data_IF_854135580404
#
_entry.id   IF_854135580404
#
_cell.length_a   1.000
_cell.length_b   1.000
_cell.length_c   1.000
_cell.angle_alpha   90.00
_cell.angle_beta   90.00
_cell.angle_gamma   90.00
#
_symmetry.space_group_name_H-M   'P 1'
#
loop_
_entity.id
_entity.type
_entity.pdbx_description
1 polymer ?
#
# COMPACT_ATOMS: atom_id res chain seq x y z
N UNK A 1 12.12 22.85 18.23
CA UNK A 1 11.19 21.63 17.62
C UNK A 1 10.89 22.43 15.97
N UNK A 2 11.43 21.19 15.24
CA UNK A 2 11.53 21.47 13.47
C UNK A 2 9.70 20.83 13.56
N UNK A 3 8.45 22.38 13.37
CA UNK A 3 7.15 21.82 12.48
C UNK A 3 7.32 20.86 11.65
N UNK A 4 6.83 19.89 11.09
CA UNK A 4 6.87 18.57 10.54
C UNK A 4 5.39 18.66 9.71
N UNK A 5 5.58 18.74 8.38
CA UNK A 5 4.25 18.82 7.49
C UNK A 5 3.67 17.09 7.96
N UNK A 6 2.60 16.69 7.81
CA UNK A 6 2.23 15.11 7.51
C UNK A 6 1.48 15.20 6.25
N UNK A 7 1.95 14.22 5.27
CA UNK A 7 0.87 14.24 4.06
C UNK A 7 0.21 13.11 4.07
N UNK A 8 -1.14 12.97 4.00
CA UNK A 8 -1.85 11.76 4.07
C UNK A 8 -2.70 11.32 2.73
N UNK A 9 -1.87 10.32 2.25
CA UNK A 9 -2.44 9.54 1.06
C UNK A 9 -3.33 8.32 0.86
N UNK A 10 -4.60 8.38 1.65
CA UNK A 10 -5.65 7.29 1.32
C UNK A 10 -6.92 7.74 0.53
N UNK A 11 -7.50 6.87 -0.18
CA UNK A 11 -8.84 7.45 -0.34
C UNK A 11 -9.71 6.99 0.37
N UNK A 12 -9.80 6.10 1.59
CA UNK A 12 -10.56 6.02 2.21
C UNK A 12 -10.86 7.16 3.72
N UNK A 13 -11.56 8.10 3.35
CA UNK A 13 -12.29 9.00 4.52
C UNK A 13 -11.92 9.43 6.05
N UNK A 14 -12.42 7.77 6.24
CA UNK A 14 -12.21 7.50 7.85
C UNK A 14 -11.10 7.36 8.48
N UNK A 15 -10.40 6.72 7.13
CA UNK A 15 -8.48 6.50 7.34
C UNK A 15 -7.92 7.81 7.79
N UNK A 16 -7.82 9.05 6.91
CA UNK A 16 -7.43 10.55 6.85
C UNK A 16 -8.02 10.60 8.27
N UNK A 17 -9.23 10.88 8.08
CA UNK A 17 -9.55 11.11 9.54
C UNK A 17 -9.34 10.66 10.94
N UNK A 18 -8.98 9.63 10.44
CA UNK A 18 -8.61 8.24 11.96
C UNK A 18 -7.06 8.55 11.78
N UNK A 19 -6.05 9.18 10.64
CA UNK A 19 -4.91 9.41 11.01
C UNK A 19 -4.72 11.04 11.23
N UNK A 20 -5.62 12.08 11.08
CA UNK A 20 -5.54 13.54 12.17
C UNK A 20 -5.92 13.27 13.27
N UNK A 21 -6.94 12.20 13.48
CA UNK A 21 -6.83 12.11 15.34
C UNK A 21 -5.38 11.91 16.23
N UNK A 22 -4.98 10.26 15.00
CA UNK A 22 -3.44 9.61 16.16
C UNK A 22 -2.65 10.89 15.69
N UNK A 23 -2.37 11.91 14.81
CA UNK A 23 -1.15 13.08 14.61
C UNK A 23 -1.31 14.30 15.37
N UNK A 24 -2.81 14.00 15.93
CA UNK A 24 -3.57 14.84 17.11
C UNK A 24 -2.95 14.46 18.64
N UNK A 25 -2.51 13.29 18.65
CA UNK A 25 -2.38 13.34 20.29
C UNK A 25 -0.78 12.95 19.98
N UNK A 26 -0.52 12.99 19.31
CA UNK A 26 1.41 12.23 18.89
C UNK A 26 2.31 13.87 19.00
N UNK A 27 1.47 14.94 18.56
CA UNK A 27 1.98 15.92 18.29
C UNK A 27 3.17 16.02 17.59
N UNK A 28 3.72 16.88 17.00
CA UNK A 28 4.83 17.39 16.20
C UNK A 28 4.42 17.63 14.74
N UNK A 29 3.07 17.40 14.77
CA UNK A 29 2.77 18.02 13.22
C UNK A 29 1.94 19.44 12.97
N UNK A 30 2.68 20.13 12.27
CA UNK A 30 1.67 21.65 12.32
C UNK A 30 1.00 21.84 11.27
N UNK A 31 1.24 20.92 10.39
CA UNK A 31 0.36 21.34 8.78
C UNK A 31 0.47 19.74 8.55
N UNK A 32 -0.88 19.76 8.06
CA UNK A 32 -1.38 18.20 7.51
C UNK A 32 -2.09 18.77 6.46
N UNK A 33 -1.84 17.75 5.29
CA UNK A 33 -2.54 17.71 4.06
C UNK A 33 -2.82 16.10 3.25
N UNK A 34 -4.00 16.29 2.22
CA UNK A 34 -4.10 15.54 1.88
C UNK A 34 -3.77 15.23 0.35
N UNK A 35 -3.58 14.00 -0.20
CA UNK A 35 -2.91 13.98 -1.63
C UNK A 35 -3.97 12.71 -2.22
N UNK A 36 -4.83 13.06 -3.60
CA UNK A 36 -5.63 12.18 -4.28
C UNK A 36 -4.96 11.44 -5.14
N UNK A 37 -4.30 11.88 -5.57
CA UNK A 37 -2.91 11.23 -6.54
C UNK A 37 -1.74 11.15 -6.52
N UNK A 38 -1.24 10.74 -7.30
CA UNK A 38 0.37 10.67 -7.21
C UNK A 38 1.19 11.99 -7.86
N UNK A 39 0.06 13.11 -8.83
CA UNK A 39 0.49 14.25 -9.22
C UNK A 39 0.53 15.15 -8.56
N UNK A 40 -0.47 15.17 -7.40
CA UNK A 40 -0.87 15.53 -6.22
C UNK A 40 -0.12 15.49 -4.97
N UNK A 41 0.69 14.35 -4.64
CA UNK A 41 1.73 14.16 -3.73
C UNK A 41 2.88 14.26 -3.81
N UNK A 42 3.53 14.21 -5.50
CA UNK A 42 4.51 15.04 -5.97
C UNK A 42 4.83 16.32 -5.70
N UNK A 43 3.54 17.38 -5.83
CA UNK A 43 3.45 18.63 -6.17
C UNK A 43 3.72 18.90 -4.28
N UNK A 44 2.91 18.20 -3.42
CA UNK A 44 2.71 18.47 -2.09
C UNK A 44 4.46 18.11 -1.35
N UNK A 45 5.51 17.18 -2.06
CA UNK A 45 6.92 16.73 -1.53
C UNK A 45 7.90 17.87 -2.23
N UNK A 46 7.34 19.00 -3.28
CA UNK A 46 8.03 19.79 -3.61
C UNK A 46 8.22 20.92 -2.62
N UNK A 47 6.57 20.78 -2.61
CA UNK A 47 6.52 22.41 -1.11
C UNK A 47 6.88 21.88 -0.01
N UNK A 48 6.95 20.83 0.47
CA UNK A 48 7.36 20.30 2.00
C UNK A 48 8.23 18.86 1.36
N UNK A 49 9.25 19.35 1.45
CA UNK A 49 10.39 18.27 0.99
C UNK A 49 11.14 16.61 2.03
N UNK A 50 10.61 17.63 3.59
CA UNK A 50 10.60 17.01 4.51
C UNK A 50 9.62 16.51 5.39
N UNK A 51 8.71 16.13 4.52
CA UNK A 51 7.24 15.84 5.29
C UNK A 51 7.45 14.33 5.80
N UNK A 52 6.43 13.73 6.68
CA UNK A 52 5.95 12.74 6.61
C UNK A 52 4.97 12.15 5.85
N UNK A 53 4.90 11.06 5.11
CA UNK A 53 3.73 11.04 4.15
C UNK A 53 3.58 9.61 4.57
N UNK A 54 2.44 9.07 4.74
CA UNK A 54 1.31 7.98 5.10
C UNK A 54 0.74 8.05 3.89
N UNK A 55 1.07 6.51 3.66
CA UNK A 55 0.24 5.82 1.95
C UNK A 55 -0.07 4.65 1.91
N UNK A 56 -1.22 4.27 1.66
CA UNK A 56 -1.94 3.29 1.16
C UNK A 56 -1.21 3.05 -0.47
N UNK A 57 -0.72 2.25 -0.49
CA UNK A 57 0.14 1.81 -1.66
C UNK A 57 -0.78 0.98 -2.30
N UNK A 58 -1.55 0.38 -1.49
CA UNK A 58 -2.64 -0.23 -2.73
C UNK A 58 -4.05 0.46 -3.10
N UNK A 59 -3.76 1.57 -2.90
CA UNK A 59 -5.08 2.47 -3.60
C UNK A 59 -5.14 3.28 -4.79
N UNK A 60 -3.70 3.36 -5.04
CA UNK A 60 -3.16 4.44 -6.01
C UNK A 60 -2.48 3.77 -7.51
N UNK A 61 -2.60 2.59 -7.18
CA UNK A 61 -1.79 2.01 -8.62
C UNK A 61 -0.72 2.11 -9.01
N UNK A 62 0.01 2.40 -7.49
CA UNK A 62 1.14 3.12 -7.32
C UNK A 62 2.27 1.47 -7.17
N UNK A 63 3.56 1.61 -8.12
CA UNK A 63 4.38 0.57 -8.43
C UNK A 63 5.66 0.66 -7.09
N UNK A 64 6.14 0.46 -6.85
CA UNK A 64 7.13 -0.25 -5.98
C UNK A 64 8.50 0.77 -6.37
N UNK A 65 8.93 0.47 -7.75
CA UNK A 65 9.62 1.60 -8.51
C UNK A 65 8.76 3.01 -8.62
N UNK A 66 7.93 3.37 -8.56
CA UNK A 66 7.64 4.82 -8.34
C UNK A 66 8.18 5.47 -6.62
N UNK A 67 7.76 4.16 -5.87
CA UNK A 67 7.59 4.76 -4.15
C UNK A 67 9.68 4.94 -4.08
N UNK A 68 10.40 4.40 -4.83
CA UNK A 68 11.84 4.03 -4.79
C UNK A 68 12.44 5.23 -5.12
N UNK A 69 11.52 6.08 -6.92
CA UNK A 69 11.99 7.31 -7.20
C UNK A 69 12.06 8.53 -6.72
N UNK A 70 10.92 8.15 -5.60
CA UNK A 70 9.84 9.42 -4.84
C UNK A 70 10.58 9.57 -3.82
N UNK A 71 11.21 8.47 -3.17
CA UNK A 71 11.99 8.42 -2.08
C UNK A 71 13.50 8.93 -2.69
N UNK A 72 14.30 8.36 -3.66
CA UNK A 72 15.99 8.96 -3.97
C UNK A 72 15.35 10.22 -4.23
N UNK A 73 14.34 11.20 -4.84
CA UNK A 73 14.47 12.50 -5.29
C UNK A 73 13.53 13.43 -4.17
N UNK A 74 13.09 12.90 -2.99
CA UNK A 74 13.18 13.40 -1.62
C UNK A 74 13.56 12.23 -0.60
N UNK A 75 15.25 12.88 -0.28
CA UNK A 75 15.83 12.01 0.19
C UNK A 75 15.18 12.12 2.54
N UNK A 76 14.70 13.76 2.35
CA UNK A 76 14.22 14.28 3.52
C UNK A 76 12.96 13.96 3.91
N UNK A 77 12.25 13.46 3.08
CA UNK A 77 10.85 12.70 3.52
C UNK A 77 10.97 11.30 4.17
N UNK A 78 9.91 10.68 4.86
CA UNK A 78 9.64 9.74 5.40
C UNK A 78 8.44 9.04 5.27
N UNK A 79 8.32 7.85 4.58
CA UNK A 79 7.50 7.33 4.18
C UNK A 79 7.04 6.36 5.08
N UNK A 80 5.37 6.10 5.61
CA UNK A 80 5.12 5.19 6.37
C UNK A 80 3.76 4.37 5.06
N UNK A 81 4.22 3.21 4.63
CA UNK A 81 3.03 2.35 4.21
C UNK A 81 2.14 2.01 5.27
N UNK A 82 1.00 2.22 5.16
CA UNK A 82 -0.40 1.81 5.79
C UNK A 82 -1.46 1.16 5.17
N UNK A 83 -1.23 0.16 5.33
CA UNK A 83 -1.96 -0.62 4.56
C UNK A 83 -2.48 -1.88 5.18
N UNK A 84 -3.89 -2.37 4.60
CA UNK A 84 -4.20 -3.92 4.98
C UNK A 84 -3.59 -4.45 4.61
N UNK A 85 -2.31 -5.42 3.68
CA UNK A 85 -2.19 -5.93 2.88
C UNK A 85 -1.30 -5.80 2.51
N UNK A 86 0.30 -5.83 2.14
CA UNK A 86 1.29 -6.36 1.87
C UNK A 86 2.12 -7.05 1.61
N UNK A 87 2.54 -7.47 0.24
CA UNK A 87 3.31 -8.49 0.12
C UNK A 87 4.35 -9.08 0.66
N UNK A 88 4.66 -9.63 1.34
CA UNK A 88 6.20 -9.96 1.57
C UNK A 88 7.51 -9.58 1.15
N UNK A 89 7.07 -9.78 -0.20
CA UNK A 89 8.80 -9.72 -1.33
C UNK A 89 8.42 -7.82 -1.36
N UNK A 90 7.63 -7.15 -1.49
CA UNK A 90 7.19 -5.75 -1.65
C UNK A 90 7.57 -5.04 -0.04
N UNK A 91 7.75 -5.96 0.61
CA UNK A 91 8.16 -5.72 2.30
C UNK A 91 9.41 -5.77 2.38
N UNK A 92 9.60 -6.49 1.85
CA UNK A 92 11.27 -6.76 1.78
C UNK A 92 12.00 -5.98 0.94
N UNK A 93 11.87 -5.41 0.21
CA UNK A 93 11.93 -4.70 -1.20
C UNK A 93 12.38 -3.10 -0.59
N UNK A 94 10.80 -3.23 0.17
CA UNK A 94 10.61 -1.86 0.76
C UNK A 94 11.69 -1.08 1.85
N UNK A 95 11.94 -2.15 2.90
CA UNK A 95 12.13 -2.12 4.08
C UNK A 95 14.17 -2.43 4.16
N UNK A 96 14.31 -3.23 3.30
CA UNK A 96 16.25 -3.60 3.22
C UNK A 96 16.84 -3.42 1.99
N UNK A 97 15.85 -2.22 0.97
CA UNK A 97 16.53 -1.69 -0.10
C UNK A 97 17.17 -0.58 0.68
N UNK A 98 17.98 -0.17 1.45
CA UNK A 98 18.44 1.17 2.26
C UNK A 98 17.58 2.29 2.56
N UNK A 99 16.18 2.15 2.15
CA UNK A 99 15.63 3.11 2.22
C UNK A 99 14.78 3.39 3.42
N UNK A 100 14.64 4.60 3.77
CA UNK A 100 13.26 4.73 5.14
C UNK A 100 12.24 5.06 4.92
N UNK A 101 11.94 3.64 4.53
CA UNK A 101 9.94 3.24 4.95
C UNK A 101 10.00 2.37 6.38
N UNK A 102 8.62 3.16 6.63
CA UNK A 102 8.10 2.27 8.10
C UNK A 102 7.02 1.62 7.15
N UNK A 103 6.78 0.62 7.86
CA UNK A 103 5.39 -0.61 7.84
C UNK A 103 4.66 -0.28 8.80
N UNK A 104 3.21 0.04 8.93
CA UNK A 104 2.66 0.15 9.79
C UNK A 104 0.87 -0.58 9.08
N UNK A 105 0.26 -1.43 9.48
CA UNK A 105 -0.76 -2.44 9.28
C UNK A 105 -2.10 -1.26 9.42
N UNK A 106 -3.25 -1.35 8.30
CA UNK A 106 -3.99 -0.54 9.07
C UNK A 106 -5.19 -1.36 10.43
N UNK A 107 -4.88 -2.62 10.36
CA UNK A 107 -5.17 -3.40 11.69
C UNK A 107 -4.38 -3.59 12.70
N UNK A 108 -3.57 -2.58 12.63
CA UNK A 108 -2.16 -2.78 13.75
C UNK A 108 -3.19 -2.04 15.22
N UNK A 109 -2.84 -2.37 16.54
CA UNK A 109 -2.69 -1.43 17.73
C UNK A 109 -2.35 -0.06 17.81
N UNK A 110 -3.38 0.67 18.04
CA UNK A 110 -3.42 1.86 18.22
C UNK A 110 -1.95 2.48 18.65
N UNK A 111 -1.52 2.02 19.43
CA UNK A 111 0.04 2.16 20.04
C UNK A 111 0.99 1.82 19.20
N UNK A 112 1.18 1.07 18.32
CA UNK A 112 1.96 0.74 17.12
C UNK A 112 1.67 1.67 16.32
N UNK A 113 0.54 2.35 15.91
CA UNK A 113 0.08 3.40 14.60
C UNK A 113 1.13 5.07 15.46
N UNK A 114 0.12 5.12 16.35
CA UNK A 114 0.96 6.14 16.92
C UNK A 114 3.11 6.38 16.79
N UNK A 115 3.46 5.25 17.64
CA UNK A 115 4.63 5.11 17.46
C UNK A 115 5.17 4.97 16.32
N UNK A 116 4.63 4.61 15.20
CA UNK A 116 5.03 4.55 13.57
C UNK A 116 5.07 6.00 13.52
N UNK A 117 4.41 7.00 13.95
CA UNK A 117 4.39 8.28 13.15
C UNK A 117 5.30 8.95 14.20
N UNK A 118 5.24 8.65 15.73
CA UNK A 118 6.59 9.53 16.31
C UNK A 118 7.87 9.09 15.88
N UNK A 119 8.03 7.80 15.59
CA UNK A 119 9.40 7.15 14.78
C UNK A 119 9.75 8.25 13.09
N UNK A 120 8.58 8.20 12.87
CA UNK A 120 8.52 8.82 11.42
C UNK A 120 9.20 10.76 10.99
N UNK A 121 8.32 10.78 12.56
CA UNK A 121 8.72 12.26 13.27
C UNK A 121 10.10 12.53 12.91
N UNK A 122 10.61 11.14 13.69
CA UNK A 122 12.07 11.55 14.40
C UNK A 122 13.51 10.86 12.82
N UNK A 123 12.53 10.60 12.07
CA UNK A 123 12.95 10.03 10.75
C UNK A 123 13.64 8.41 10.87
N UNK A 124 13.54 7.94 12.20
CA UNK A 124 13.24 6.57 12.19
C UNK A 124 12.61 5.84 11.87
N UNK A 125 13.10 4.64 10.84
CA UNK A 125 12.44 3.52 10.72
C UNK A 125 11.72 2.80 11.91
N UNK A 126 10.49 2.35 11.58
CA UNK A 126 9.33 1.49 12.09
C UNK A 126 8.59 0.57 11.54
N UNK A 127 8.91 -0.73 12.05
CA UNK A 127 8.23 -1.58 11.35
C UNK A 127 6.90 -2.26 12.33
N UNK A 128 5.85 -2.65 12.51
CA UNK A 128 5.17 -2.51 13.46
C UNK A 128 5.10 -4.53 13.70
N UNK A 129 4.90 -4.76 14.88
CA UNK A 129 5.66 -6.17 15.69
C UNK A 129 5.06 -6.92 14.32
N UNK A 130 3.89 -7.21 13.69
CA UNK A 130 3.31 -8.61 12.82
C UNK A 130 3.86 -8.24 11.93
N UNK A 131 4.30 -7.28 10.97
CA UNK A 131 5.65 -7.61 9.86
C UNK A 131 6.98 -7.80 10.26
N UNK A 132 7.02 -7.47 11.46
CA UNK A 132 8.86 -8.01 12.05
C UNK A 132 8.63 -9.41 12.28
N UNK A 133 7.86 -9.83 12.59
CA UNK A 133 7.73 -11.00 13.03
C UNK A 133 7.40 -11.97 11.94
N UNK A 134 6.27 -11.46 10.55
CA UNK A 134 6.45 -12.33 9.71
C UNK A 134 7.99 -12.45 8.58
N UNK A 135 8.83 -11.21 8.79
CA UNK A 135 10.03 -10.95 7.93
C UNK A 135 11.46 -12.12 8.86
N UNK A 136 10.98 -12.60 9.88
CA UNK A 136 12.34 -12.77 11.09
C UNK A 136 11.62 -14.28 11.05
N UNK A 137 10.19 -15.00 10.23
CA UNK A 137 9.94 -16.39 10.60
C UNK A 137 9.67 -17.32 9.13
N UNK A 138 10.52 -16.96 8.12
CA UNK A 138 10.32 -17.05 6.76
C UNK A 138 10.62 -18.49 6.68
N UNK A 139 10.85 -19.54 7.17
CA UNK A 139 11.41 -20.79 6.66
C UNK A 139 10.18 -22.03 6.87
N UNK A 140 9.49 -21.51 7.67
CA UNK A 140 8.10 -22.37 8.11
C UNK A 140 7.12 -22.86 7.15
N UNK A 141 6.48 -21.65 6.14
CA UNK A 141 5.56 -21.71 5.54
C UNK A 141 5.42 -21.42 3.90
N UNK A 142 6.68 -21.98 3.44
CA UNK A 142 6.69 -22.45 2.34
C UNK A 142 5.93 -23.65 1.50
N UNK A 143 5.28 -24.29 2.39
CA UNK A 143 4.33 -25.85 1.87
C UNK A 143 2.99 -25.63 1.83
N UNK A 144 2.51 -24.89 2.49
CA UNK A 144 0.83 -24.68 2.87
C UNK A 144 -0.07 -23.33 2.27
N UNK A 145 0.66 -22.28 1.46
CA UNK A 145 -0.65 -21.71 0.70
C UNK A 145 -0.61 -21.90 -0.61
N UNK A 146 -0.93 -22.77 -1.07
CA UNK A 146 -0.98 -22.61 -2.59
C UNK A 146 -2.98 -22.25 -2.78
N UNK A 147 -3.46 -21.38 -2.09
CA UNK A 147 -4.82 -20.78 -2.32
C UNK A 147 -5.28 -20.34 -3.67
N UNK A 148 -5.61 -21.66 -4.55
CA UNK A 148 -6.30 -21.72 -5.73
C UNK A 148 -7.15 -20.41 -5.94
N UNK A 149 -6.95 -19.36 -6.70
CA UNK A 149 -8.24 -18.86 -7.33
C UNK A 149 -9.57 -19.49 -6.81
N UNK A 150 -10.63 -18.83 -6.47
CA UNK A 150 -11.86 -19.08 -6.54
C UNK A 150 -12.38 -19.10 -8.22
N UNK A 151 -13.49 -19.58 -8.56
CA UNK A 151 -14.22 -19.41 -10.14
C UNK A 151 -14.21 -17.76 -9.96
N UNK A 152 -15.03 -16.91 -9.26
CA UNK A 152 -15.38 -15.67 -9.41
C UNK A 152 -14.10 -15.31 -9.63
N UNK A 153 -13.05 -15.35 -9.22
CA UNK A 153 -11.76 -14.41 -8.68
C UNK A 153 -10.94 -14.60 -10.59
N UNK A 154 -10.87 -15.81 -10.64
CA UNK A 154 -9.84 -16.43 -12.07
C UNK A 154 -11.18 -15.55 -13.09
N UNK A 155 -12.36 -15.73 -13.21
CA UNK A 155 -13.19 -14.59 -14.05
C UNK A 155 -12.74 -13.02 -14.24
N UNK A 156 -12.69 -12.30 -12.73
CA UNK A 156 -11.81 -11.23 -12.36
C UNK A 156 -11.20 -10.96 -13.12
N UNK A 157 -10.10 -11.87 -12.79
CA UNK A 157 -8.96 -11.67 -12.91
C UNK A 157 -8.33 -11.81 -14.48
N UNK A 158 -9.04 -12.80 -14.91
CA UNK A 158 -9.41 -12.49 -16.65
C UNK A 158 -10.19 -11.25 -17.50
N UNK A 159 -11.12 -10.77 -16.69
CA UNK A 159 -11.12 -9.65 -17.58
C UNK A 159 -10.59 -8.50 -17.15
N UNK A 160 -9.57 -8.37 -15.98
CA UNK A 160 -8.39 -7.20 -15.70
C UNK A 160 -7.58 -7.68 -16.30
N UNK A 161 -6.94 -8.98 -16.60
CA UNK A 161 -5.97 -9.03 -17.83
C UNK A 161 -6.51 -8.86 -19.27
N UNK A 162 -7.49 -8.59 -19.62
CA UNK A 162 -8.09 -7.77 -20.27
C UNK A 162 -7.81 -6.18 -20.47
N UNK A 163 -7.62 -5.54 -19.98
CA UNK A 163 -7.70 -4.22 -19.38
C UNK A 163 -9.06 -3.71 -18.77
N UNK A 164 -10.05 -4.45 -18.41
CA UNK A 164 -11.22 -3.91 -18.34
C UNK A 164 -11.15 -3.17 -16.38
N UNK A 165 -11.81 -1.98 -16.67
CA UNK A 165 -12.38 -0.63 -15.14
C UNK A 165 -13.00 -1.94 -14.13
N UNK A 166 -12.32 -1.78 -12.92
CA UNK A 166 -13.43 -1.77 -12.25
C UNK A 166 -14.78 -1.46 -12.57
N UNK A 167 -15.11 -0.63 -12.45
CA UNK A 167 -16.44 -0.28 -12.96
C UNK A 167 -17.76 -1.32 -14.25
N UNK A 168 -16.66 -1.88 -15.28
CA UNK A 168 -16.49 -2.33 -16.12
C UNK A 168 -17.11 -3.80 -15.94
N UNK A 169 -16.08 -4.56 -15.01
CA UNK A 169 -16.27 -5.27 -14.53
C UNK A 169 -17.69 -5.81 -13.71
N UNK A 170 -17.79 -4.91 -12.95
CA UNK A 170 -18.84 -4.66 -12.26
C UNK A 170 -20.42 -4.69 -12.76
N UNK A 171 -20.34 -4.16 -14.01
CA UNK A 171 -21.22 -4.07 -14.69
C UNK A 171 -21.33 -5.54 -15.82
N UNK A 172 -20.55 -5.80 -16.18
CA UNK A 172 -20.38 -7.02 -16.67
C UNK A 172 -20.52 -8.69 -16.24
N UNK A 173 -20.42 -8.01 -14.91
CA UNK A 173 -20.64 -9.71 -13.92
C UNK A 173 -21.55 -9.21 -12.99
N UNK A 174 -22.46 -8.18 -13.37
CA UNK A 174 -23.91 -7.89 -12.63
C UNK A 174 -23.55 -7.58 -10.74
N UNK A 175 -21.89 -7.20 -10.42
CA UNK A 175 -21.38 -6.89 -8.96
C UNK A 175 -21.77 -5.53 -8.88
N UNK A 176 -21.44 -5.10 -7.59
CA UNK A 176 -21.48 -3.93 -7.30
C UNK A 176 -19.76 -3.78 -7.67
N UNK A 177 -19.34 -2.19 -7.46
CA UNK A 177 -18.40 -1.54 -7.90
C UNK A 177 -17.20 -2.49 -6.67
N UNK A 178 -17.90 -2.18 -5.09
CA UNK A 178 -17.38 -2.18 -4.02
C UNK A 178 -17.19 -4.12 -3.81
N UNK A 179 -18.09 -4.75 -4.71
CA UNK A 179 -17.75 -6.40 -4.41
C UNK A 179 -16.62 -6.64 -5.35
N UNK A 180 -16.48 -6.03 -6.28
CA UNK A 180 -15.04 -6.30 -7.42
C UNK A 180 -14.18 -5.81 -6.84
N UNK A 181 -13.82 -4.60 -6.18
CA UNK A 181 -12.95 -3.98 -5.17
C UNK A 181 -12.44 -5.08 -4.33
N UNK A 182 -13.50 -6.11 -3.97
CA UNK A 182 -12.93 -6.84 -2.47
C UNK A 182 -12.49 -7.80 -3.64
N UNK A 183 -13.35 -8.42 -4.60
CA UNK A 183 -12.14 -9.33 -5.15
C UNK A 183 -11.23 -9.24 -5.54
N UNK A 184 -10.89 -8.08 -6.29
CA UNK A 184 -9.46 -7.65 -6.58
C UNK A 184 -8.14 -7.77 -5.61
N UNK A 185 -8.68 -7.18 -4.73
CA UNK A 185 -8.12 -7.56 -2.87
C UNK A 185 -7.59 -8.88 -2.83
N UNK A 186 -8.70 -9.54 -2.91
CA UNK A 186 -8.50 -11.08 -2.65
C UNK A 186 -7.26 -11.79 -3.51
N UNK A 187 -7.66 -11.67 -4.99
CA UNK A 187 -6.63 -11.56 -5.74
C UNK A 187 -5.38 -11.73 -5.70
N UNK A 188 -4.96 -9.98 -5.43
CA UNK A 188 -3.60 -9.76 -5.27
C UNK A 188 -3.01 -10.39 -4.24
N UNK A 189 -3.79 -10.79 -3.13
CA UNK A 189 -3.18 -11.13 -1.49
C UNK A 189 -3.23 -12.81 -2.02
N UNK A 190 -3.79 -13.68 -2.78
CA UNK A 190 -3.74 -14.65 -3.20
C UNK A 190 -2.88 -14.92 -4.14
N UNK A 191 -2.66 -14.33 -5.17
CA UNK A 191 -1.27 -14.12 -5.91
C UNK A 191 0.21 -13.39 -5.75
N UNK A 192 0.01 -13.23 -4.11
CA UNK A 192 1.12 -12.15 -3.88
C UNK A 192 1.89 -11.50 -4.63
N UNK A 193 0.55 -10.06 -5.37
CA UNK A 193 0.93 -9.14 -6.40
C UNK A 193 0.44 -8.18 -5.59
N UNK A 194 1.00 -6.91 -6.15
CA UNK A 194 0.94 -5.56 -5.38
C UNK A 194 -0.04 -4.69 -6.87
N UNK A 195 -0.16 -4.98 -7.58
CA UNK A 195 -0.82 -4.57 -9.01
C UNK A 195 -1.44 -4.93 -10.20
N UNK A 196 -2.04 -4.57 -11.18
CA UNK A 196 -3.22 -5.25 -11.93
C UNK A 196 -1.78 -5.56 -13.00
N UNK A 197 -0.94 -4.87 -13.03
CA UNK A 197 0.55 -5.29 -13.98
C UNK A 197 0.96 -7.08 -14.03
N UNK A 198 1.18 -7.12 -12.34
CA UNK A 198 1.53 -8.28 -12.09
C UNK A 198 0.60 -9.42 -11.89
N UNK A 199 -0.31 -8.71 -11.37
CA UNK A 199 -1.38 -9.89 -11.87
C UNK A 199 -2.24 -10.26 -12.93
N UNK A 200 -1.83 -9.70 -14.19
CA UNK A 200 -2.02 -10.04 -15.65
C UNK A 200 -0.88 -10.62 -15.82
N UNK A 201 0.71 -10.38 -15.23
CA UNK A 201 1.27 -11.71 -15.89
C UNK A 201 1.89 -12.75 -15.69
N UNK A 202 1.20 -13.07 -14.25
CA UNK A 202 0.63 -13.96 -13.56
C UNK A 202 -0.62 -15.00 -14.51
N UNK A 203 -1.80 -14.04 -14.70
CA UNK A 203 -2.75 -14.71 -15.76
C UNK A 203 -2.18 -15.13 -17.04
N UNK A 204 -1.41 -14.99 -17.72
CA UNK A 204 -0.48 -14.92 -18.98
C UNK A 204 0.23 -16.04 -18.98
N UNK A 205 0.90 -16.32 -17.71
CA UNK A 205 1.79 -17.26 -17.37
C UNK A 205 1.15 -18.57 -17.15
N UNK A 206 -0.26 -18.82 -16.57
CA UNK A 206 -0.79 -19.23 -15.71
C UNK A 206 -1.92 -20.01 -17.25
N UNK A 207 -1.80 -19.35 -17.90
CA UNK A 207 -2.56 -19.79 -19.46
C UNK A 207 -4.27 -19.30 -19.36
N UNK A 208 -4.35 -18.01 -17.98
CA UNK A 208 -5.89 -17.90 -17.71
C UNK A 208 -6.56 -16.64 -19.11
N UNK A 209 -5.35 -16.41 -19.73
CA UNK A 209 -5.45 -15.82 -20.28
C UNK A 209 -4.50 -15.54 -21.67
N UNK A 210 -4.73 -15.74 -23.07
CA UNK A 210 -3.58 -15.90 -24.32
C UNK A 210 -2.96 -14.70 -24.15
N UNK A 211 -1.62 -14.57 -25.05
CA UNK A 211 -1.10 -13.35 -25.33
C UNK A 211 -1.99 -12.92 -26.29
N UNK A 212 -2.17 -12.14 -26.80
CA UNK A 212 -2.45 -11.07 -27.86
C UNK A 212 -1.50 -10.72 -28.41
#
# INVERSE_FOLDING_TARGET
MVMKTLLLVDNQDITREGMKAVAGRVGGFTVIKEAGSQKELTRLLIDHPNAVVVLDYTLFDTSAEYLLILQERFKEAHFILFSDNLSEDFIRRMVFGGTSFSVVMKDAPMIEIEEGLRKAEQRLQYICTRIAWQLQHKEEKKEKRGSSLTVTECEILKLMALGKTTKEIAAERFLSVYTVMTHRKNIFRKLEVNNVYEATKYALRAGIVDAV
#
